data_IF_520841105519
#
_entry.id   IF_520841105519
#
_cell.length_a   1.000
_cell.length_b   1.000
_cell.length_c   1.000
_cell.angle_alpha   90.00
_cell.angle_beta   90.00
_cell.angle_gamma   90.00
#
_symmetry.space_group_name_H-M   'P 1'
#
loop_
_entity.id
_entity.type
_entity.pdbx_description
1 polymer ?
#
# COMPACT_ATOMS: atom_id res chain seq x y z
N UNK A 1 10.85 -61.32 -5.39
CA UNK A 1 9.88 -60.59 -6.37
C UNK A 1 8.71 -59.69 -5.45
N UNK A 2 9.56 -58.45 -5.11
CA UNK A 2 9.19 -57.50 -4.24
C UNK A 2 9.35 -55.93 -4.52
N UNK A 3 8.84 -55.70 -5.77
CA UNK A 3 9.38 -54.49 -6.50
C UNK A 3 8.35 -54.04 -6.97
N UNK A 4 7.13 -53.87 -6.50
CA UNK A 4 5.48 -53.25 -6.56
C UNK A 4 4.71 -52.45 -5.82
N UNK A 5 4.92 -52.06 -5.05
CA UNK A 5 4.79 -51.34 -3.79
C UNK A 5 4.64 -49.79 -4.00
N UNK A 6 5.49 -49.39 -4.72
CA UNK A 6 5.90 -48.11 -4.76
C UNK A 6 4.85 -47.32 -5.98
N UNK A 7 4.56 -48.38 -7.00
CA UNK A 7 3.55 -47.06 -7.93
C UNK A 7 1.86 -46.97 -7.60
N UNK A 8 1.95 -47.02 -6.05
CA UNK A 8 0.06 -46.54 -5.68
C UNK A 8 -0.41 -45.32 -5.34
N UNK A 9 0.80 -44.25 -5.47
CA UNK A 9 0.61 -42.88 -4.76
C UNK A 9 0.26 -41.70 -6.17
N UNK A 10 0.19 -42.39 -7.43
CA UNK A 10 -0.69 -41.27 -8.52
C UNK A 10 -2.01 -40.30 -8.34
N UNK A 11 -2.46 -41.37 -7.34
CA UNK A 11 -4.15 -40.72 -6.82
C UNK A 11 -3.90 -39.77 -5.71
N UNK A 12 -4.65 -38.31 -6.32
CA UNK A 12 -4.93 -37.54 -4.93
C UNK A 12 -5.85 -37.91 -4.00
N UNK A 13 -4.97 -37.63 -2.28
CA UNK A 13 -6.04 -38.10 -1.36
C UNK A 13 -7.51 -37.33 -1.45
N UNK A 14 -8.36 -37.98 -0.76
CA UNK A 14 -9.72 -37.94 -0.57
C UNK A 14 -9.48 -36.16 -0.22
N UNK A 15 -8.83 -36.29 1.36
CA UNK A 15 -8.46 -35.09 1.94
C UNK A 15 -8.03 -34.26 0.86
N UNK A 16 -7.08 -34.44 0.07
CA UNK A 16 -6.70 -32.94 -1.16
C UNK A 16 -8.14 -32.60 -1.87
N UNK A 17 -8.76 -33.58 -2.40
CA UNK A 17 -9.64 -32.95 -2.86
C UNK A 17 -10.70 -32.18 -1.85
N UNK A 18 -10.98 -32.21 -1.04
CA UNK A 18 -11.68 -31.65 0.53
C UNK A 18 -11.16 -30.51 0.55
N UNK A 19 -9.55 -30.09 0.21
CA UNK A 19 -9.16 -29.24 0.62
C UNK A 19 -9.14 -27.81 -0.99
N UNK A 20 -8.74 -28.64 -2.21
CA UNK A 20 -9.21 -27.97 -3.03
C UNK A 20 -10.40 -27.43 -3.25
N UNK A 21 -11.57 -27.84 -2.97
CA UNK A 21 -13.05 -27.85 -2.86
C UNK A 21 -12.95 -26.27 -1.89
N UNK A 22 -12.54 -26.13 -0.86
CA UNK A 22 -12.56 -25.68 0.36
C UNK A 22 -11.83 -24.33 -0.31
N UNK A 23 -10.30 -24.49 -0.86
CA UNK A 23 -9.53 -23.47 -1.57
C UNK A 23 -9.93 -22.34 -2.63
N UNK A 24 -10.97 -23.25 -3.69
CA UNK A 24 -12.12 -22.60 -3.93
C UNK A 24 -12.95 -21.89 -3.61
N UNK A 25 -13.69 -22.48 -2.83
CA UNK A 25 -14.85 -21.53 -2.38
C UNK A 25 -14.26 -19.94 -1.74
N UNK A 26 -13.47 -19.83 -0.87
CA UNK A 26 -12.73 -19.04 -0.13
C UNK A 26 -12.36 -18.10 -1.48
N UNK A 27 -12.09 -18.78 -2.36
CA UNK A 27 -11.27 -17.95 -3.50
C UNK A 27 -12.35 -16.91 -4.46
N UNK A 28 -13.33 -18.20 -4.61
CA UNK A 28 -14.66 -17.12 -5.14
C UNK A 28 -14.98 -16.40 -4.37
N UNK A 29 -15.68 -16.95 -2.78
CA UNK A 29 -15.66 -15.42 -1.82
C UNK A 29 -14.99 -14.17 -1.88
N UNK A 30 -13.65 -14.59 -1.82
CA UNK A 30 -12.58 -13.03 -2.34
C UNK A 30 -13.10 -12.42 -3.53
N UNK A 31 -13.11 -13.15 -4.58
CA UNK A 31 -13.20 -12.62 -5.57
C UNK A 31 -14.78 -11.74 -6.01
N UNK A 32 -15.73 -12.22 -4.61
CA UNK A 32 -17.09 -11.68 -4.97
C UNK A 32 -17.00 -10.65 -3.81
N UNK A 33 -16.30 -10.30 -3.41
CA UNK A 33 -15.91 -9.20 -2.44
C UNK A 33 -15.37 -7.81 -2.94
N UNK A 34 -14.46 -8.21 -3.27
CA UNK A 34 -13.23 -7.37 -4.61
C UNK A 34 -14.08 -6.21 -5.35
N UNK A 35 -14.09 -5.27 -5.43
CA UNK A 35 -13.83 -4.43 -6.11
C UNK A 35 -13.90 -4.50 -7.63
N UNK A 36 -14.08 -3.63 -8.42
CA UNK A 36 -13.73 -4.25 -10.05
C UNK A 36 -12.65 -3.97 -10.63
N UNK A 37 -11.83 -2.95 -10.37
CA UNK A 37 -10.48 -2.19 -10.09
C UNK A 37 -9.29 -3.45 -9.38
N UNK A 38 -10.03 -3.95 -8.13
CA UNK A 38 -9.03 -4.95 -7.66
C UNK A 38 -8.90 -6.44 -8.05
N UNK A 39 -10.12 -6.60 -8.28
CA UNK A 39 -10.60 -7.98 -9.20
C UNK A 39 -9.80 -7.89 -10.43
N UNK A 40 -9.49 -6.84 -11.46
CA UNK A 40 -8.48 -6.97 -12.78
C UNK A 40 -7.36 -7.47 -12.28
N UNK A 41 -6.52 -7.07 -10.99
CA UNK A 41 -5.24 -7.47 -10.87
C UNK A 41 -4.95 -8.86 -10.45
N UNK A 42 -5.99 -9.67 -10.13
CA UNK A 42 -6.03 -10.92 -9.40
C UNK A 42 -6.96 -11.96 -10.25
N UNK A 43 -7.60 -11.41 -11.21
CA UNK A 43 -7.84 -12.22 -12.39
C UNK A 43 -7.02 -13.46 -12.97
N UNK A 44 -7.48 -14.53 -12.78
CA UNK A 44 -6.63 -15.51 -13.59
C UNK A 44 -6.24 -16.16 -12.84
N UNK A 45 -5.74 -15.67 -11.06
CA UNK A 45 -4.82 -16.86 -10.25
C UNK A 45 -5.86 -18.05 -9.45
N UNK A 46 -5.26 -19.24 -9.01
CA UNK A 46 -5.50 -20.69 -9.21
C UNK A 46 -6.82 -20.42 -8.03
N UNK A 47 -5.43 -20.08 -6.81
CA UNK A 47 -5.48 -20.35 -5.41
C UNK A 47 -6.25 -18.96 -4.61
N UNK A 48 -6.94 -19.22 -3.64
CA UNK A 48 -7.39 -17.80 -2.99
C UNK A 48 -5.92 -17.55 -1.98
N UNK A 49 -5.29 -18.41 -1.83
CA UNK A 49 -4.18 -17.69 -1.06
C UNK A 49 -3.06 -16.32 -2.07
N UNK A 50 -3.00 -16.91 -3.24
CA UNK A 50 -2.55 -16.31 -4.23
C UNK A 50 -3.55 -14.78 -4.28
N UNK A 51 -4.59 -15.02 -4.39
CA UNK A 51 -5.66 -13.60 -4.17
C UNK A 51 -5.68 -13.20 -3.19
N UNK A 52 -5.14 -13.58 -1.95
CA UNK A 52 -5.20 -12.51 -0.95
C UNK A 52 -4.01 -12.36 -0.88
N UNK A 53 -2.85 -12.64 -1.27
CA UNK A 53 -1.19 -12.52 -1.37
C UNK A 53 -1.48 -10.83 -2.02
N UNK A 54 -2.07 -10.87 -3.77
CA UNK A 54 -2.17 -9.69 -4.63
C UNK A 54 -2.88 -8.52 -3.61
N UNK A 55 -3.95 -9.23 -3.30
CA UNK A 55 -4.95 -7.75 -2.79
C UNK A 55 -4.01 -7.36 -1.55
N UNK A 56 -3.16 -7.86 -0.94
CA UNK A 56 -2.46 -7.34 0.30
C UNK A 56 -1.53 -6.63 -0.24
N UNK A 57 -0.98 -6.49 -1.15
CA UNK A 57 -0.02 -5.92 -1.66
C UNK A 57 -0.30 -4.55 -2.60
N UNK A 58 -1.53 -4.76 -3.03
CA UNK A 58 -1.80 -3.92 -3.88
C UNK A 58 -2.29 -2.73 -2.50
N UNK A 59 -3.17 -3.21 -1.06
CA UNK A 59 -3.35 -2.31 -0.33
C UNK A 59 -2.23 -1.44 -0.01
N UNK A 60 -0.80 -2.35 0.29
CA UNK A 60 0.27 -2.00 1.48
C UNK A 60 0.75 -0.88 0.59
N UNK A 61 0.96 -1.18 -0.99
CA UNK A 61 1.65 -0.33 -1.75
C UNK A 61 0.89 1.08 -2.02
N UNK A 62 -0.63 1.06 -2.20
CA UNK A 62 -0.95 2.02 -1.51
C UNK A 62 -1.17 2.67 -0.41
N UNK A 63 -0.90 2.33 0.93
CA UNK A 63 -0.93 2.64 2.09
C UNK A 63 0.72 3.26 1.70
N UNK A 64 1.42 3.05 1.27
CA UNK A 64 3.13 3.30 1.60
C UNK A 64 2.67 4.57 0.59
N UNK A 65 2.24 4.66 -0.18
CA UNK A 65 2.34 5.74 -1.33
C UNK A 65 1.96 7.00 -0.72
N UNK A 66 0.72 6.80 -0.08
CA UNK A 66 -0.08 7.57 0.42
C UNK A 66 0.62 8.25 1.19
N UNK A 67 1.57 7.35 2.27
CA UNK A 67 2.09 8.11 3.68
C UNK A 67 3.10 8.81 3.67
N UNK A 68 3.91 8.30 2.65
CA UNK A 68 4.89 8.94 1.42
C UNK A 68 4.80 10.50 1.22
N UNK A 69 3.84 10.48 0.43
CA UNK A 69 3.57 11.46 0.00
C UNK A 69 2.59 13.05 0.76
N UNK A 70 1.77 12.42 2.00
CA UNK A 70 1.59 12.81 3.51
C UNK A 70 2.71 13.87 3.90
N UNK A 71 3.85 12.69 4.44
CA UNK A 71 5.27 13.16 5.25
C UNK A 71 6.00 14.57 3.89
N UNK A 72 5.71 13.67 3.00
CA UNK A 72 6.33 15.05 1.86
C UNK A 72 5.38 16.53 1.92
N UNK A 73 4.27 16.43 2.18
CA UNK A 73 3.83 17.24 2.17
C UNK A 73 3.65 18.29 3.64
N UNK A 74 4.07 17.48 4.70
CA UNK A 74 4.17 18.25 5.79
C UNK A 74 5.46 18.64 5.82
N UNK A 75 6.79 17.86 5.44
CA UNK A 75 8.00 18.69 5.00
C UNK A 75 7.95 20.32 4.50
N UNK A 76 7.24 20.14 3.47
CA UNK A 76 6.42 21.54 2.72
C UNK A 76 6.27 22.13 3.67
N UNK A 77 4.86 21.91 4.39
CA UNK A 77 4.86 23.17 5.58
C UNK A 77 5.32 23.54 6.57
N UNK A 78 6.41 22.88 7.28
CA UNK A 78 7.32 22.83 8.24
C UNK A 78 8.55 24.03 7.62
N UNK A 79 8.88 23.66 6.23
CA UNK A 79 9.46 25.11 5.31
C UNK A 79 9.20 26.34 5.37
N UNK A 80 7.74 26.33 5.01
CA UNK A 80 6.74 27.21 4.98
C UNK A 80 6.80 28.21 6.09
N UNK A 81 6.29 27.75 7.52
CA UNK A 81 6.18 28.27 8.64
C UNK A 81 7.65 28.64 8.74
N UNK A 82 8.55 27.68 9.08
CA UNK A 82 10.01 28.60 8.94
C UNK A 82 10.45 29.74 8.56
N UNK A 83 9.96 30.26 7.01
CA UNK A 83 10.09 31.42 5.97
C UNK A 83 9.19 32.33 6.50
N UNK A 84 8.02 32.12 6.99
CA UNK A 84 6.91 32.99 7.25
C UNK A 84 6.91 33.83 8.83
N UNK A 85 7.85 33.19 9.24
CA UNK A 85 8.42 33.59 10.79
C UNK A 85 9.78 34.56 10.71
N UNK A 86 10.77 33.74 9.74
CA UNK A 86 11.87 35.07 9.40
C UNK A 86 11.35 36.13 8.99
N UNK A 87 10.41 36.49 7.88
CA UNK A 87 10.40 37.69 7.07
C UNK A 87 9.15 38.32 7.89
N UNK A 88 8.78 38.40 8.94
CA UNK A 88 8.63 38.97 10.31
C UNK A 88 9.78 40.51 10.47
N UNK A 89 11.08 40.13 10.53
CA UNK A 89 12.43 40.43 11.18
C UNK A 89 12.95 41.52 9.63
N UNK A 90 12.53 42.09 8.55
CA UNK A 90 12.75 43.43 8.36
C UNK A 90 11.83 44.33 7.55
N UNK A 91 10.98 45.43 9.12
CA UNK A 91 10.62 46.41 7.31
C UNK A 91 11.61 47.52 8.44
N UNK A 92 12.35 48.04 7.97
CA UNK A 92 13.01 49.06 8.22
C UNK A 92 12.45 50.42 8.51
N UNK A 93 11.83 50.95 9.98
CA UNK A 93 11.21 51.90 10.23
C UNK A 93 12.03 53.49 9.65
N UNK A 94 11.40 53.62 8.54
CA UNK A 94 12.58 55.31 8.00
C UNK A 94 12.92 56.20 8.90
N UNK A 95 13.59 55.72 9.95
CA UNK A 95 13.83 56.90 11.23
C UNK A 95 14.32 58.07 10.44
N UNK A 96 13.33 59.37 11.32
CA UNK A 96 13.60 60.73 11.35
C UNK A 96 15.38 60.96 11.19
N UNK A 97 15.96 62.18 10.54
CA UNK A 97 17.06 62.59 10.58
C UNK A 97 16.44 64.16 10.93
N UNK A 98 16.03 64.36 11.89
CA UNK A 98 16.18 66.11 12.63
C UNK A 98 17.59 66.36 12.44
N UNK A 99 18.01 67.53 11.67
CA UNK A 99 19.34 68.10 11.47
C UNK A 99 19.35 69.08 12.54
N UNK A 100 20.65 69.37 13.05
CA UNK A 100 20.92 70.85 14.14
C UNK A 100 21.12 71.50 13.50
N UNK A 101 20.88 72.62 13.78
CA UNK A 101 20.99 73.88 13.39
C UNK A 101 22.86 74.09 12.14
N UNK A 102 22.84 74.74 11.86
CA UNK A 102 23.85 76.11 11.41
C UNK A 102 24.02 76.28 9.78
#
# INVERSE_FOLDING_TARGET
MEANLARAADFPTIEYWRWVDKDRTVRMWLLSTLSEFMCSFVTGWEHAWEVWSGVHEICRSELVEKSKIALRKEMKNIKKGDLNEKDSICRPVSGRRSRPDC
#
